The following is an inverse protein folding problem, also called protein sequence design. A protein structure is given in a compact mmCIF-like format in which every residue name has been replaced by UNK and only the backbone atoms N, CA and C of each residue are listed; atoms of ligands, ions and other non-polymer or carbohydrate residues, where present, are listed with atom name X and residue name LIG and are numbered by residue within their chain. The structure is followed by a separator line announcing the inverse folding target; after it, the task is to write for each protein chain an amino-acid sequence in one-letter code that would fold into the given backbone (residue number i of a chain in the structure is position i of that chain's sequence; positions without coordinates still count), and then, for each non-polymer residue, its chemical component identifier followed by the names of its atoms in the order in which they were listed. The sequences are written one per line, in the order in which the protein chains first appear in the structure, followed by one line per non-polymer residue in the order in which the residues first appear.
data_IF_992995676529
#
_entry.id   IF_992995676529
#
_cell.length_a   1.000
_cell.length_b   1.000
_cell.length_c   1.000
_cell.angle_alpha   90.00
_cell.angle_beta   90.00
_cell.angle_gamma   90.00
#
_symmetry.space_group_name_H-M   'P 1'
#
loop_
_entity.id
_entity.type
_entity.pdbx_description
1 polymer ?
#
# COMPACT_ATOMS: atom_id res chain seq x y z
N UNK A 1 -17.59 23.32 -10.69
CA UNK A 1 -16.99 22.64 -12.13
C UNK A 1 -15.93 22.83 -12.58
N UNK A 2 -15.24 24.22 -12.47
CA UNK A 2 -13.98 24.61 -12.87
C UNK A 2 -13.24 23.51 -12.22
N UNK A 3 -13.02 23.95 -10.50
CA UNK A 3 -12.44 23.49 -9.19
C UNK A 3 -12.27 21.32 -9.33
N UNK A 4 -13.49 20.46 -10.01
CA UNK A 4 -13.17 19.63 -10.41
C UNK A 4 -12.57 19.28 -11.68
N UNK A 5 -12.80 19.33 -12.22
CA UNK A 5 -12.29 19.43 -13.95
C UNK A 5 -10.45 19.34 -13.57
N UNK A 6 -10.11 21.03 -12.90
CA UNK A 6 -8.64 20.77 -12.17
C UNK A 6 -8.28 19.70 -11.31
N UNK A 7 -8.77 19.26 -10.82
CA UNK A 7 -8.36 18.28 -9.89
C UNK A 7 -8.29 16.89 -10.54
N UNK A 8 -9.27 16.38 -11.80
CA UNK A 8 -9.15 15.59 -12.29
C UNK A 8 -7.47 15.49 -13.11
N UNK A 9 -7.71 16.51 -14.16
CA UNK A 9 -6.57 17.23 -14.76
C UNK A 9 -5.09 16.79 -14.06
N UNK A 10 -4.98 17.45 -12.83
CA UNK A 10 -3.81 17.18 -11.38
C UNK A 10 -3.86 15.35 -11.48
N UNK A 11 -4.57 14.81 -11.13
CA UNK A 11 -4.85 13.55 -11.09
C UNK A 11 -3.89 12.51 -12.30
N UNK A 12 -4.39 13.48 -13.37
CA UNK A 12 -3.81 12.88 -14.36
C UNK A 12 -2.59 12.85 -14.83
N UNK A 13 -2.48 13.96 -14.04
CA UNK A 13 -1.12 14.72 -15.06
C UNK A 13 -0.14 13.81 -13.86
N UNK A 14 0.00 13.85 -12.62
CA UNK A 14 0.17 12.75 -11.45
C UNK A 14 0.58 11.55 -11.48
N UNK A 15 -0.58 10.56 -12.12
CA UNK A 15 -1.16 9.36 -12.48
C UNK A 15 0.00 9.23 -13.67
N UNK A 16 0.42 10.22 -14.74
CA UNK A 16 1.34 9.64 -15.67
C UNK A 16 2.84 10.18 -15.55
N UNK A 17 2.95 10.73 -14.50
CA UNK A 17 4.18 11.18 -14.09
C UNK A 17 4.61 9.96 -13.49
N UNK A 18 4.05 9.28 -12.63
CA UNK A 18 4.36 8.30 -11.95
C UNK A 18 4.50 6.60 -13.10
N UNK A 19 3.96 6.65 -13.81
CA UNK A 19 4.27 5.69 -14.82
C UNK A 19 4.86 6.26 -15.90
N UNK A 20 5.30 7.14 -15.94
CA UNK A 20 6.37 7.65 -16.96
C UNK A 20 7.74 7.06 -16.10
N UNK A 21 8.10 7.50 -14.84
CA UNK A 21 8.95 7.50 -14.11
C UNK A 21 9.14 5.76 -13.39
N UNK A 22 8.09 5.13 -13.22
CA UNK A 22 8.33 3.76 -12.32
C UNK A 22 8.43 2.86 -13.93
N UNK A 23 7.28 2.89 -14.59
CA UNK A 23 6.99 1.52 -15.68
C UNK A 23 8.39 1.75 -16.50
N UNK A 24 9.10 2.15 -17.25
CA UNK A 24 9.85 2.29 -17.37
C UNK A 24 11.20 0.85 -16.50
N UNK A 25 11.29 1.35 -15.28
CA UNK A 25 12.12 1.03 -14.64
C UNK A 25 11.82 -0.69 -14.18
N UNK A 26 10.43 -0.63 -14.10
CA UNK A 26 9.80 -2.16 -13.64
C UNK A 26 10.01 -3.00 -15.40
N UNK A 27 10.22 -2.50 -16.05
CA UNK A 27 10.39 -3.38 -17.52
C UNK A 27 11.69 -3.45 -17.55
N UNK A 28 12.52 -2.74 -17.17
CA UNK A 28 14.20 -3.14 -17.15
C UNK A 28 14.77 -3.79 -16.22
N UNK A 29 14.02 -3.60 -15.26
CA UNK A 29 14.90 -4.35 -13.97
C UNK A 29 13.90 -5.04 -12.99
N UNK A 30 12.83 -5.87 -14.15
CA UNK A 30 11.51 -6.64 -13.48
C UNK A 30 11.80 -7.71 -12.29
N UNK A 31 11.17 -7.36 -10.86
CA UNK A 31 11.27 -8.46 -10.31
C UNK A 31 11.05 -9.92 -10.64
N UNK A 32 9.66 -9.85 -11.09
CA UNK A 32 8.50 -10.65 -11.95
C UNK A 32 8.52 -10.36 -13.29
N UNK A 33 8.39 -11.47 -14.20
CA UNK A 33 8.13 -11.10 -15.01
C UNK A 33 6.23 -11.26 -14.95
N UNK A 34 5.84 -10.22 -15.34
CA UNK A 34 4.50 -9.75 -15.62
C UNK A 34 4.08 -8.83 -16.42
N UNK A 35 2.99 -9.05 -17.32
CA UNK A 35 2.59 -7.98 -18.37
C UNK A 35 2.40 -6.34 -17.35
N UNK A 36 1.90 -5.22 -18.55
CA UNK A 36 2.02 -4.13 -17.97
C UNK A 36 0.53 -3.94 -17.41
N UNK A 37 -0.14 -4.25 -18.12
CA UNK A 37 -1.74 -4.69 -17.94
C UNK A 37 -2.15 -5.80 -17.08
N UNK A 38 -1.50 -6.23 -15.85
CA UNK A 38 -1.85 -7.54 -15.35
C UNK A 38 -3.52 -7.41 -14.31
N UNK A 39 -3.73 -9.11 -14.36
CA UNK A 39 -4.82 -8.87 -13.92
C UNK A 39 -5.81 -8.19 -13.00
N UNK A 40 -4.79 -7.67 -11.91
CA UNK A 40 -5.79 -6.86 -10.92
C UNK A 40 -5.07 -5.28 -11.61
N UNK A 41 -5.04 -4.95 -12.52
CA UNK A 41 -4.28 -3.29 -12.90
C UNK A 41 -5.54 -2.60 -12.72
N UNK A 42 -7.15 -3.17 -13.19
CA UNK A 42 -8.14 -1.69 -13.30
C UNK A 42 -8.74 -1.56 -11.97
N UNK A 43 -8.71 -2.88 -11.12
CA UNK A 43 -8.65 -2.69 -9.58
C UNK A 43 -7.86 -1.72 -8.65
N UNK A 44 -6.43 -1.78 -8.68
CA UNK A 44 -5.65 -0.84 -8.34
C UNK A 44 -5.77 0.49 -9.26
N UNK A 45 -6.49 0.61 -10.43
CA UNK A 45 -6.66 1.80 -11.37
C UNK A 45 -7.96 2.31 -10.37
N UNK A 46 -8.93 1.69 -9.97
CA UNK A 46 -9.90 2.57 -9.43
C UNK A 46 -9.55 2.68 -8.09
N UNK A 47 -8.72 1.87 -6.95
CA UNK A 47 -8.19 2.55 -6.20
C UNK A 47 -7.56 3.84 -5.84
N UNK A 48 -6.46 3.56 -6.80
CA UNK A 48 -6.02 5.11 -7.32
C UNK A 48 -7.23 6.47 -7.40
N UNK A 49 -8.04 5.69 -8.50
CA UNK A 49 -8.95 7.12 -8.29
C UNK A 49 -9.99 7.50 -7.54
N UNK A 50 -10.24 6.51 -6.49
CA UNK A 50 -10.82 6.66 -5.05
C UNK A 50 -9.90 7.42 -4.25
N UNK A 51 -8.55 6.91 -4.20
CA UNK A 51 -7.89 7.41 -3.20
C UNK A 51 -7.61 8.94 -3.35
N UNK A 52 -7.37 9.19 -4.66
CA UNK A 52 -7.01 10.76 -5.06
C UNK A 52 -8.45 11.68 -4.77
N UNK A 53 -9.14 11.06 -5.96
CA UNK A 53 -10.79 12.32 -6.03
C UNK A 53 -11.32 11.92 -4.69
N UNK A 54 -11.46 11.30 -3.52
CA UNK A 54 -12.14 11.51 -2.65
C UNK A 54 -11.36 11.13 -1.15
N UNK A 55 -10.70 10.39 -0.83
CA UNK A 55 -10.00 9.69 0.23
C UNK A 55 -9.16 11.19 0.88
N UNK A 56 -8.30 11.51 -0.17
CA UNK A 56 -7.38 12.48 0.18
C UNK A 56 -8.30 14.08 0.74
N UNK A 57 -9.34 14.22 0.01
CA UNK A 57 -10.60 15.54 0.95
C UNK A 57 -10.52 15.01 1.96
N UNK A 58 -10.78 13.73 2.74
CA UNK A 58 -11.49 12.92 3.69
C UNK A 58 -10.27 13.64 5.15
N UNK A 59 -9.22 12.81 4.23
CA UNK A 59 -7.72 12.84 5.02
C UNK A 59 -7.52 14.05 5.81
N UNK A 60 -7.15 15.15 4.68
CA UNK A 60 -7.02 16.79 4.74
C UNK A 60 -7.77 17.19 5.85
N UNK A 61 -9.28 17.07 5.91
CA UNK A 61 -10.30 17.18 7.14
C UNK A 61 -9.87 16.55 8.00
N UNK A 62 -9.66 15.60 8.37
CA UNK A 62 -9.30 15.31 9.80
C UNK A 62 -7.93 15.99 9.83
N UNK A 63 -6.74 15.79 9.24
CA UNK A 63 -5.66 16.70 9.21
C UNK A 63 -6.29 18.28 10.01
N UNK A 64 -7.19 18.69 8.85
CA UNK A 64 -6.91 20.42 9.55
C UNK A 64 -7.84 20.50 11.04
N UNK A 65 -8.67 19.52 11.62
CA UNK A 65 -8.93 19.39 12.97
C UNK A 65 -7.86 18.66 13.86
N UNK A 66 -6.51 18.42 13.31
CA UNK A 66 -5.56 17.93 14.14
C UNK A 66 -5.00 19.21 14.23
N UNK A 67 -4.92 19.81 13.29
CA UNK A 67 -3.73 20.88 12.78
C UNK A 67 -4.07 22.37 14.00
N UNK A 68 -5.56 22.50 13.47
CA UNK A 68 -6.17 23.19 14.37
C UNK A 68 -6.38 23.18 16.23
N UNK A 69 -6.35 21.72 16.24
CA UNK A 69 -6.45 21.25 18.19
C UNK A 69 -4.93 21.54 18.72
N UNK A 70 -4.02 20.97 17.27
CA UNK A 70 -2.42 21.34 17.62
C UNK A 70 -2.25 23.05 18.06
N UNK A 71 -2.61 24.04 16.82
CA UNK A 71 -2.54 24.93 17.24
C UNK A 71 -3.00 25.72 18.39
N UNK A 72 -4.08 25.27 19.17
CA UNK A 72 -4.43 26.07 20.68
C UNK A 72 -4.16 25.33 21.50
N UNK A 73 -3.34 24.25 21.34
CA UNK A 73 -3.29 23.28 22.62
C UNK A 73 -1.56 22.61 22.63
N UNK A 74 -0.62 23.10 22.04
CA UNK A 74 0.44 22.88 22.10
C UNK A 74 0.99 24.10 22.39
N UNK A 75 1.81 24.04 23.47
CA UNK A 75 2.84 25.53 23.64
C UNK A 75 3.86 26.04 21.76
N UNK A 76 3.70 27.27 21.79
CA UNK A 76 4.54 27.55 20.55
C UNK A 76 5.71 27.55 20.74
N UNK A 77 7.00 27.43 21.86
CA UNK A 77 8.26 27.27 21.80
C UNK A 77 8.17 25.95 21.69
N UNK A 78 7.35 24.46 21.46
CA UNK A 78 7.87 23.60 20.32
C UNK A 78 8.21 23.68 18.97
N UNK A 79 7.00 24.68 18.48
CA UNK A 79 7.45 24.71 17.16
C UNK A 79 8.11 25.80 16.44
N UNK A 80 8.44 26.72 17.90
CA UNK A 80 9.56 28.01 17.52
C UNK A 80 11.20 27.43 17.73
N UNK A 81 10.77 26.56 18.84
CA UNK A 81 12.50 25.62 18.82
C UNK A 81 12.55 24.53 17.76
N UNK A 82 11.90 23.84 17.53
CA UNK A 82 11.68 23.03 16.15
C UNK A 82 12.15 23.82 14.74
N UNK A 83 11.56 25.06 14.87
CA UNK A 83 12.16 26.33 13.57
C UNK A 83 13.36 26.66 13.55
N UNK A 84 13.90 26.87 14.74
CA UNK A 84 15.17 27.35 14.91
C UNK A 84 16.77 26.23 14.26
N UNK A 85 16.38 25.64 13.95
CA UNK A 85 17.27 24.51 13.65
C UNK A 85 17.26 24.50 12.01
N UNK A 86 18.03 24.38 11.14
CA UNK A 86 18.36 24.26 9.53
C UNK A 86 17.21 23.62 9.02
N UNK A 87 16.72 24.24 7.81
CA UNK A 87 15.80 23.24 6.99
C UNK A 87 16.18 22.04 6.85
N UNK A 88 17.45 21.89 6.69
CA UNK A 88 17.70 20.21 6.71
C UNK A 88 17.54 19.45 7.68
N UNK A 89 18.10 19.89 9.13
CA UNK A 89 17.64 18.98 9.91
C UNK A 89 16.22 18.72 10.55
N UNK A 90 15.77 20.10 10.14
CA UNK A 90 13.87 20.03 9.99
C UNK A 90 13.40 18.80 9.71
N UNK A 91 13.93 18.70 8.00
CA UNK A 91 13.62 17.72 6.68
C UNK A 91 13.70 16.12 7.54
N UNK A 92 15.14 16.40 7.75
CA UNK A 92 15.71 14.50 8.54
C UNK A 92 14.31 14.34 9.73
N UNK A 93 14.22 15.35 10.49
CA UNK A 93 14.19 15.06 11.61
C UNK A 93 12.21 14.85 11.36
N UNK A 94 11.71 15.69 10.52
CA UNK A 94 10.28 15.01 10.58
C UNK A 94 9.97 13.27 9.65
N UNK A 95 11.34 13.54 8.28
CA UNK A 95 10.98 12.24 7.81
C UNK A 95 11.04 10.84 8.75
N UNK A 96 12.63 10.70 9.70
CA UNK A 96 12.47 10.41 10.99
C UNK A 96 11.37 10.27 11.91
N UNK A 97 10.87 10.98 12.42
CA UNK A 97 9.90 11.01 13.06
C UNK A 97 8.27 10.16 12.55
N UNK A 98 8.10 10.79 11.55
CA UNK A 98 6.82 9.95 10.48
C UNK A 98 7.64 9.06 9.94
N UNK A 99 8.76 7.86 10.13
CA UNK A 99 9.02 7.12 9.85
C UNK A 99 8.58 5.89 10.71
N UNK A 100 9.24 6.72 12.28
CA UNK A 100 8.86 5.86 13.51
C UNK A 100 7.48 5.68 13.70
N UNK A 101 6.15 6.68 13.33
CA UNK A 101 5.17 6.82 14.00
C UNK A 101 4.72 5.53 12.77
N UNK A 102 4.68 5.60 11.23
CA UNK A 102 4.12 5.10 10.58
C UNK A 102 4.26 3.18 11.16
N UNK A 103 5.98 3.20 11.21
CA UNK A 103 6.22 1.82 11.38
C UNK A 103 5.37 1.31 12.99
N UNK A 104 5.41 2.09 13.68
CA UNK A 104 4.35 1.56 14.62
C UNK A 104 3.05 1.29 14.36
N UNK A 105 2.48 2.20 13.35
CA UNK A 105 1.02 2.29 13.06
C UNK A 105 0.93 1.15 12.29
N UNK A 106 1.83 1.48 11.21
CA UNK A 106 2.16 -0.54 10.67
C UNK A 106 1.67 -1.77 11.48
N UNK A 107 2.78 -1.62 12.31
CA UNK A 107 2.88 -3.03 12.83
C UNK A 107 1.75 -3.36 13.00
N UNK A 108 1.21 -2.38 14.26
CA UNK A 108 -0.10 -2.62 14.77
C UNK A 108 -1.32 -2.81 13.48
N UNK A 109 -1.38 -2.35 12.58
CA UNK A 109 -2.11 -2.99 11.31
C UNK A 109 -1.81 -4.52 11.48
N UNK A 110 -0.87 -4.55 11.23
CA UNK A 110 -0.57 -6.35 11.17
C UNK A 110 -0.98 -7.44 12.64
N UNK A 111 -1.04 -6.61 13.70
CA UNK A 111 -0.82 -6.96 15.16
C UNK A 111 -2.62 -7.41 15.42
N UNK A 112 -3.70 -6.50 15.04
CA UNK A 112 -4.61 -6.04 15.51
C UNK A 112 -5.84 -5.97 14.54
N UNK A 113 -6.79 -7.45 14.77
CA UNK A 113 -7.83 -7.48 13.83
C UNK A 113 -8.82 -6.84 13.30
N UNK A 114 -8.52 -5.36 14.34
CA UNK A 114 -9.99 -4.36 13.36
C UNK A 114 -8.81 -3.58 12.51
N UNK A 115 -7.81 -3.29 12.82
CA UNK A 115 -6.85 -2.41 11.86
C UNK A 115 -6.63 -3.63 10.86
N UNK A 116 -5.84 -4.91 10.91
CA UNK A 116 -5.93 -5.82 9.61
C UNK A 116 -6.81 -5.92 8.47
N UNK A 117 -8.19 -6.22 9.55
CA UNK A 117 -9.36 -6.11 8.81
C UNK A 117 -9.61 -4.95 7.78
N UNK A 118 -8.81 -4.02 7.89
CA UNK A 118 -8.98 -2.80 6.30
C UNK A 118 -7.41 -3.03 5.85
N UNK A 119 -6.31 -2.98 6.60
CA UNK A 119 -4.96 -3.18 6.30
C UNK A 119 -4.93 -4.15 5.11
N UNK A 120 -5.32 -5.63 5.66
CA UNK A 120 -5.36 -6.41 4.37
C UNK A 120 -5.69 -6.40 3.17
N UNK A 121 -6.30 -5.66 2.87
CA UNK A 121 -6.80 -4.90 1.49
C UNK A 121 -5.91 -4.68 0.35
N UNK A 122 -4.73 -4.54 1.27
CA UNK A 122 -3.47 -3.47 0.41
C UNK A 122 -2.65 -5.08 0.54
N UNK A 123 -2.48 -5.89 1.24
CA UNK A 123 -2.40 -7.33 1.14
C UNK A 123 -2.78 -8.41 0.25
N UNK A 124 -4.04 -7.92 -0.07
CA UNK A 124 -4.53 -9.17 -0.95
C UNK A 124 -3.36 -8.79 -2.66
N UNK A 125 -2.92 -8.13 -2.97
CA UNK A 125 -2.00 -8.03 -4.53
C UNK A 125 -1.20 -8.88 -4.45
N UNK A 126 -2.02 -10.33 -5.33
CA UNK A 126 -0.69 -11.23 -5.91
C UNK A 126 -0.28 -10.87 -6.83
N UNK A 127 0.37 -9.60 -7.46
CA UNK A 127 1.14 -9.09 -8.28
C UNK A 127 1.57 -7.94 -7.43
N UNK A 128 2.88 -7.22 -7.48
CA UNK A 128 3.42 -6.02 -6.98
C UNK A 128 4.15 -5.50 -7.95
N UNK A 129 3.38 -3.71 -8.26
CA UNK A 129 4.03 -3.16 -9.20
C UNK A 129 3.78 -1.24 -8.11
N UNK A 130 4.14 -0.45 -9.36
CA UNK A 130 3.94 1.16 -8.78
C UNK A 130 2.49 1.24 -8.57
N UNK A 131 1.40 0.66 -9.46
CA UNK A 131 0.05 1.41 -9.28
C UNK A 131 -0.49 0.31 -7.85
N UNK A 132 0.00 -0.64 -7.71
CA UNK A 132 -0.31 -1.75 -6.61
C UNK A 132 -0.42 -0.85 -5.17
N UNK A 133 0.91 -0.13 -4.90
CA UNK A 133 0.57 1.04 -4.07
C UNK A 133 -0.54 1.63 -3.60
N UNK A 134 -1.32 1.92 -4.53
CA UNK A 134 -2.82 2.88 -4.34
C UNK A 134 -3.66 1.60 -3.71
N UNK A 135 -3.52 0.43 -3.72
CA UNK A 135 -4.45 -0.46 -3.29
C UNK A 135 -4.63 -0.50 -2.00
N UNK A 136 -5.38 0.61 -1.23
CA UNK A 136 -6.01 0.43 0.37
C UNK A 136 -7.23 0.80 0.68
N UNK A 137 -7.31 0.46 1.03
CA UNK A 137 -8.90 0.31 2.55
C UNK A 137 -8.81 2.10 2.58
N UNK A 138 -9.86 3.01 2.32
CA UNK A 138 -10.04 4.29 2.75
C UNK A 138 -9.94 4.43 4.47
N UNK A 139 -10.18 3.64 4.91
CA UNK A 139 -10.07 3.60 6.41
C UNK A 139 -8.33 3.98 6.99
N UNK A 140 -8.04 2.50 6.68
CA UNK A 140 -6.56 2.40 6.63
C UNK A 140 -5.76 3.67 6.01
N UNK A 141 -5.74 4.21 4.01
CA UNK A 141 -5.33 5.31 3.82
C UNK A 141 -5.72 6.50 4.93
N UNK A 142 -6.49 6.64 5.23
CA UNK A 142 -6.43 7.72 6.68
C UNK A 142 -5.91 7.40 7.94
N UNK A 143 -6.36 6.18 8.30
CA UNK A 143 -5.33 6.04 10.01
C UNK A 143 -3.41 6.15 9.25
N UNK A 144 -3.25 5.19 8.68
CA UNK A 144 -2.24 5.71 8.03
C UNK A 144 -1.43 7.28 7.46
N UNK A 145 -1.85 7.49 7.06
CA UNK A 145 -2.12 9.03 6.19
C UNK A 145 -1.99 10.22 7.83
N UNK A 146 -2.61 10.04 8.24
CA UNK A 146 -3.35 10.95 9.63
C UNK A 146 -1.95 10.72 10.43
N UNK A 147 -1.24 9.30 10.51
CA UNK A 147 -0.76 9.48 11.98
C UNK A 147 0.69 9.66 11.60
N UNK A 148 1.28 9.76 10.24
CA UNK A 148 2.78 9.72 9.52
C UNK A 148 2.36 11.34 9.18
N UNK A 149 1.70 12.12 9.92
CA UNK A 149 1.82 13.90 9.82
C UNK A 149 1.80 14.16 10.65
N UNK A 150 1.05 14.02 11.66
CA UNK A 150 1.38 13.88 13.11
C UNK A 150 2.32 15.08 13.85
N UNK A 151 3.81 14.10 13.56
CA UNK A 151 4.92 14.89 13.72
C UNK A 151 5.38 16.54 13.05
N UNK A 152 4.89 16.66 11.97
CA UNK A 152 5.28 17.67 11.79
C UNK A 152 3.85 18.78 11.83
N UNK A 153 2.44 17.83 12.15
CA UNK A 153 2.09 19.21 12.53
C UNK A 153 2.14 19.48 14.15
N UNK A 154 3.02 18.70 14.79
CA UNK A 154 3.39 19.25 16.07
C UNK A 154 4.65 19.78 16.06
N UNK A 155 5.37 19.60 15.31
CA UNK A 155 6.22 20.62 15.29
C UNK A 155 6.24 21.56 14.31
N UNK A 156 5.15 22.28 13.88
CA UNK A 156 4.86 23.28 12.98
C UNK A 156 5.90 23.46 11.90
N UNK A 157 6.02 22.04 11.45
CA UNK A 157 7.35 22.26 10.24
C UNK A 157 6.34 23.36 9.02
N UNK A 158 7.48 24.69 8.20
CA UNK A 158 7.05 25.06 7.56
C UNK A 158 6.38 24.44 5.85
N UNK A 159 5.49 25.12 5.61
CA UNK A 159 4.44 24.21 4.53
C UNK A 159 5.19 23.86 3.42
N UNK A 160 6.64 24.56 2.80
CA UNK A 160 7.36 23.86 2.00
C UNK A 160 7.85 23.23 2.50
N UNK A 161 8.35 22.63 3.79
CA UNK A 161 9.45 21.37 4.20
C UNK A 161 8.02 20.69 3.94
N UNK A 162 7.11 20.59 4.79
CA UNK A 162 6.01 19.28 4.33
C UNK A 162 5.62 19.36 2.97
N UNK A 163 5.26 19.95 2.06
CA UNK A 163 4.94 19.55 0.70
C UNK A 163 6.29 19.10 0.06
N UNK A 164 7.60 18.75 0.62
CA UNK A 164 8.59 18.49 -0.20
C UNK A 164 8.84 16.82 0.15
N UNK A 165 8.63 16.74 1.53
CA UNK A 165 8.26 15.73 2.57
C UNK A 165 7.67 14.82 1.57
N UNK A 166 6.12 15.61 1.26
CA UNK A 166 4.88 14.77 1.19
C UNK A 166 5.31 14.24 -0.29
N UNK A 167 5.65 15.56 -1.63
CA UNK A 167 6.41 14.55 -2.69
C UNK A 167 7.55 13.34 -3.00
N UNK A 168 8.16 13.61 -1.78
CA UNK A 168 9.64 12.57 -1.53
C UNK A 168 8.96 11.60 -1.35
N UNK A 169 7.91 10.91 -0.08
CA UNK A 169 6.85 9.93 0.16
C UNK A 169 6.42 9.10 -0.73
N UNK A 170 5.08 10.42 -1.43
CA UNK A 170 4.59 9.92 -2.62
C UNK A 170 5.41 9.31 -3.79
N UNK A 171 6.60 9.38 -4.46
CA UNK A 171 7.54 9.20 -4.98
C UNK A 171 8.04 7.64 -4.74
N UNK A 172 8.69 7.66 -3.61
CA UNK A 172 9.20 6.81 -2.84
C UNK A 172 8.75 5.84 -2.02
N UNK A 173 7.29 5.82 -1.82
CA UNK A 173 6.47 5.03 -1.45
C UNK A 173 5.95 4.07 -2.68
N UNK A 174 5.65 4.68 -3.80
CA UNK A 174 5.18 3.91 -4.83
C UNK A 174 6.49 3.27 -5.46
N UNK A 175 7.56 4.22 -5.62
CA UNK A 175 9.10 2.91 -5.66
C UNK A 175 9.21 1.70 -4.86
N UNK A 176 9.43 1.54 -3.91
CA UNK A 176 9.62 0.75 -3.18
C UNK A 176 8.22 -0.43 -3.12
N UNK A 177 6.90 0.02 -3.99
CA UNK A 177 5.72 -1.06 -4.46
C UNK A 177 6.39 -1.91 -5.88
N UNK A 178 7.49 -0.95 -6.99
CA UNK A 178 7.00 -1.33 -7.72
C UNK A 178 7.64 -2.60 -8.13
N UNK A 179 7.67 -3.30 -9.49
CA UNK A 179 8.25 -4.18 -9.66
C UNK A 179 9.70 -4.27 -10.14
N UNK A 180 10.18 -3.84 -9.47
CA UNK A 180 11.97 -3.88 -9.73
C UNK A 180 13.05 -4.50 -8.60
N UNK A 181 13.60 -5.02 -8.74
CA UNK A 181 15.30 -5.87 -8.24
C UNK A 181 16.27 -5.26 -7.68
N UNK A 182 15.49 -3.89 -7.03
CA UNK A 182 16.55 -3.03 -5.99
C UNK A 182 16.62 -3.31 -4.78
N UNK A 183 17.91 -3.87 -4.29
CA UNK A 183 18.37 -3.90 -2.94
C UNK A 183 19.26 -3.12 -2.09
N UNK A 184 19.53 -1.98 -2.89
CA UNK A 184 20.29 -0.61 -2.85
C UNK A 184 21.48 -0.63 -1.63
N UNK A 185 22.04 -1.96 -1.71
CA UNK A 185 23.29 -2.27 -0.88
C UNK A 185 23.36 -1.88 0.11
N UNK A 186 24.64 -1.35 1.14
CA UNK A 186 24.24 -0.70 2.31
C UNK A 186 23.42 0.27 2.49
N UNK A 187 22.47 1.30 1.48
CA UNK A 187 21.99 2.25 1.74
C UNK A 187 20.35 1.72 2.35
N UNK A 188 19.77 0.24 2.28
CA UNK A 188 19.10 -0.09 2.29
C UNK A 188 18.67 -0.29 3.94
N UNK A 189 19.54 -0.13 4.87
CA UNK A 189 19.60 -0.09 6.40
C UNK A 189 19.03 1.69 6.59
N UNK A 190 18.82 2.76 5.85
CA UNK A 190 18.24 4.31 5.77
C UNK A 190 17.22 4.09 4.77
N UNK A 191 17.29 3.98 3.71
CA UNK A 191 16.15 4.30 2.63
C UNK A 191 15.71 2.81 2.27
N UNK A 192 14.44 2.80 2.18
CA UNK A 192 13.28 1.67 2.07
C UNK A 192 13.92 1.24 0.38
N UNK A 193 13.43 -0.08 0.31
CA UNK A 193 13.69 -0.80 -0.88
C UNK A 193 12.85 -1.55 -1.44
N UNK A 194 12.37 -1.83 -3.15
CA UNK A 194 11.64 -2.45 -3.43
C UNK A 194 12.07 -4.28 -2.85
N UNK A 195 13.31 -4.71 -2.69
CA UNK A 195 13.03 -6.01 -1.57
C UNK A 195 12.62 -6.14 -0.80
N UNK A 196 13.06 -4.87 0.18
CA UNK A 196 12.41 -4.92 1.45
C UNK A 196 11.22 -4.99 1.42
N UNK A 197 10.40 -4.24 1.17
CA UNK A 197 8.77 -3.51 1.14
C UNK A 197 8.23 -5.31 0.33
N UNK A 198 8.92 -5.90 -0.97
CA UNK A 198 8.24 -6.93 -1.20
C UNK A 198 7.95 -7.86 0.21
N UNK A 199 9.02 -8.23 0.40
CA UNK A 199 9.42 -9.55 1.75
C UNK A 199 8.19 -8.88 2.80
N UNK A 200 7.93 -7.53 2.76
CA UNK A 200 6.80 -7.05 3.61
C UNK A 200 5.33 -7.89 3.30
N UNK A 201 5.09 -8.01 1.88
CA UNK A 201 3.98 -8.65 1.28
C UNK A 201 4.17 -10.10 0.49
N UNK A 202 5.35 -10.53 1.22
CA UNK A 202 5.18 -12.10 1.22
C UNK A 202 4.39 -13.25 1.48
N UNK A 203 3.56 -13.78 0.90
CA UNK A 203 2.36 -14.71 1.74
C UNK A 203 2.73 -15.45 2.70
N UNK A 204 4.19 -16.30 2.06
CA UNK A 204 4.47 -17.38 3.23
C UNK A 204 5.24 -16.63 4.89
N UNK A 205 5.65 -15.80 4.47
CA UNK A 205 5.94 -14.32 5.78
C UNK A 205 4.78 -14.10 6.49
N UNK A 206 3.65 -14.07 5.96
CA UNK A 206 2.35 -13.86 6.38
C UNK A 206 2.49 -12.33 6.93
N UNK A 207 3.56 -11.35 6.15
CA UNK A 207 3.48 -9.76 6.46
C UNK A 207 3.81 -9.73 7.87
N UNK A 208 5.15 -10.63 8.18
CA UNK A 208 5.61 -10.17 9.79
C UNK A 208 7.00 -9.55 10.00
N UNK A 209 7.63 -9.10 8.82
CA UNK A 209 8.73 -8.43 8.62
C UNK A 209 8.78 -6.86 7.73
N UNK A 210 9.19 -6.48 8.23
CA UNK A 210 9.77 -5.06 7.29
C UNK A 210 8.54 -3.66 7.23
N UNK A 211 8.08 -3.49 8.00
CA UNK A 211 6.82 -2.60 8.20
C UNK A 211 7.35 -0.90 8.36
N UNK A 212 8.35 -0.88 8.35
CA UNK A 212 8.89 0.74 7.76
C UNK A 212 9.07 0.82 6.30
N UNK A 213 8.71 2.10 5.61
CA UNK A 213 8.41 2.68 4.91
C UNK A 213 9.33 3.43 3.89
N UNK A 214 10.08 4.37 4.65
CA UNK A 214 10.69 5.13 3.97
C UNK A 214 12.35 4.68 5.04
N UNK A 215 12.42 4.70 6.21
CA UNK A 215 13.20 4.00 6.53
C UNK A 215 14.13 2.38 7.36
N UNK A 216 14.12 1.49 6.83
CA UNK A 216 14.05 0.50 7.64
C UNK A 216 15.29 0.18 8.74
N UNK A 217 16.28 1.40 9.07
CA UNK A 217 16.64 1.32 10.03
C UNK A 217 15.81 0.93 11.41
N UNK A 218 14.41 1.96 11.67
CA UNK A 218 13.31 1.82 12.34
C UNK A 218 12.97 -0.09 12.23
N UNK A 219 13.32 -0.93 11.16
CA UNK A 219 13.12 -2.50 11.51
C UNK A 219 14.07 -3.15 12.22
N UNK A 220 15.64 -2.69 11.73
CA UNK A 220 16.51 -3.01 12.69
C UNK A 220 16.39 -2.85 13.80
N UNK A 221 16.14 -1.24 14.08
CA UNK A 221 16.10 -0.44 15.54
C UNK A 221 15.20 -1.63 16.30
N UNK A 222 14.00 -2.24 15.84
CA UNK A 222 13.02 -2.56 16.60
C UNK A 222 12.85 -3.93 16.27
N UNK A 223 13.88 -4.79 15.71
CA UNK A 223 14.13 -6.24 15.68
C UNK A 223 12.88 -6.76 14.63
N UNK A 224 12.56 -6.39 13.54
CA UNK A 224 11.84 -6.44 12.10
C UNK A 224 12.38 -6.90 10.56
N UNK A 225 13.60 -6.15 10.52
CA UNK A 225 14.68 -6.08 9.34
C UNK A 225 14.63 -7.70 8.74
N UNK A 226 14.15 -8.08 7.57
CA UNK A 226 14.58 -9.09 6.84
C UNK A 226 15.10 -8.77 5.23
N UNK A 227 16.62 -9.21 4.98
CA UNK A 227 17.00 -9.54 3.87
C UNK A 227 17.70 -10.67 3.06
N UNK A 228 17.05 -11.28 2.35
CA UNK A 228 17.57 -13.18 2.73
C UNK A 228 18.13 -12.31 1.06
N UNK A 229 18.09 -11.27 0.45
CA UNK A 229 19.40 -10.97 -0.79
C UNK A 229 18.71 -11.51 -2.24
N UNK A 230 17.59 -11.68 -2.02
CA UNK A 230 16.48 -11.73 -3.22
C UNK A 230 15.03 -11.65 -3.16
N UNK A 231 14.54 -11.35 -4.14
CA UNK A 231 12.79 -10.98 -4.13
C UNK A 231 12.08 -12.63 -3.69
N UNK A 232 10.97 -12.14 -3.15
CA UNK A 232 9.55 -13.63 -2.80
C UNK A 232 9.45 -13.54 -3.82
N UNK A 233 9.12 -14.99 -3.54
CA UNK A 233 7.85 -15.94 -4.97
C UNK A 233 6.84 -15.68 -5.10
N UNK A 234 5.93 -15.08 -4.11
CA UNK A 234 4.47 -15.25 -3.97
C UNK A 234 4.12 -14.05 -3.17
N UNK A 235 3.00 -13.18 -3.45
CA UNK A 235 2.47 -12.22 -2.72
C UNK A 235 0.72 -12.31 -2.58
N UNK A 236 0.34 -12.17 -1.60
CA UNK A 236 -1.16 -12.03 -1.28
C UNK A 236 -1.61 -12.39 0.54
N UNK A 237 -2.73 -13.06 0.47
CA UNK A 237 -2.81 -12.84 1.55
C UNK A 237 -3.53 -14.64 1.22
N UNK A 238 -3.62 -15.77 2.50
CA UNK A 238 -4.09 -17.10 2.31
C UNK A 238 -5.99 -16.86 2.87
N UNK A 239 -6.52 -15.85 2.30
CA UNK A 239 -7.74 -15.27 2.74
C UNK A 239 -8.73 -15.10 1.54
N UNK A 240 -10.13 -15.83 1.32
CA UNK A 240 -10.89 -15.15 -0.25
C UNK A 240 -11.74 -14.19 0.04
N UNK A 241 -11.15 -13.29 -0.73
CA UNK A 241 -11.89 -11.99 -0.52
C UNK A 241 -12.08 -11.57 -1.91
N UNK A 242 -13.16 -11.51 -2.24
CA UNK A 242 -13.30 -10.71 -3.34
C UNK A 242 -12.46 -10.09 -3.86
N UNK A 243 -12.16 -9.66 -5.46
CA UNK A 243 -11.27 -9.36 -6.24
C UNK A 243 -11.49 -7.51 -6.96
N UNK A 244 -12.86 -7.49 -6.98
CA UNK A 244 -12.93 -6.24 -7.49
C UNK A 244 -12.79 -5.02 -6.35
N UNK A 245 -12.70 -3.80 -7.05
CA UNK A 245 -12.84 -2.36 -6.08
C UNK A 245 -13.97 -2.43 -5.24
N UNK A 246 -14.99 -2.73 -5.79
CA UNK A 246 -16.25 -1.96 -4.93
C UNK A 246 -16.58 -3.12 -3.97
N UNK A 247 -16.54 -4.57 -4.27
CA UNK A 247 -16.57 -5.62 -3.54
C UNK A 247 -15.54 -5.00 -1.87
N UNK A 248 -14.16 -4.98 -2.90
CA UNK A 248 -13.39 -4.94 -0.98
C UNK A 248 -13.10 -3.43 -0.75
N UNK A 249 -13.66 -2.64 -1.02
CA UNK A 249 -14.49 -1.86 -0.07
C UNK A 249 -15.71 -1.68 0.73
N UNK A 250 -16.27 -2.59 0.29
CA UNK A 250 -17.53 -3.12 1.80
C UNK A 250 -17.07 -4.38 1.85
N UNK A 251 -16.63 -5.30 2.10
CA UNK A 251 -16.07 -6.14 2.45
C UNK A 251 -15.57 -6.37 3.88
N UNK A 252 -15.07 -5.05 3.91
CA UNK A 252 -14.37 -4.89 5.44
C UNK A 252 -15.74 -3.95 6.05
N UNK A 253 -16.76 -3.77 5.59
CA UNK A 253 -17.50 -2.80 6.69
C UNK A 253 -18.32 -4.07 6.78
N UNK A 254 -19.08 -5.14 6.88
CA UNK A 254 -19.49 -6.39 6.93
C UNK A 254 -19.29 -7.08 7.97
N UNK A 255 -20.66 -7.10 9.13
CA UNK A 255 -20.34 -8.12 10.23
C UNK A 255 -19.35 -9.85 10.12
N UNK A 256 -18.63 -10.13 10.91
CA UNK A 256 -18.18 -11.35 10.65
C UNK A 256 -18.37 -12.45 10.33
N UNK A 257 -20.01 -12.68 10.71
CA UNK A 257 -20.70 -13.46 10.29
C UNK A 257 -20.57 -13.75 8.82
N UNK A 258 -20.80 -12.71 8.12
CA UNK A 258 -21.48 -12.12 6.99
C UNK A 258 -19.82 -12.14 6.37
N UNK A 259 -18.98 -11.96 6.50
CA UNK A 259 -17.57 -12.24 5.57
C UNK A 259 -17.55 -13.70 5.82
N UNK A 260 -17.57 -14.51 6.71
CA UNK A 260 -17.23 -15.69 6.94
C UNK A 260 -18.19 -16.97 5.86
N UNK A 261 -19.12 -16.57 5.32
CA UNK A 261 -20.38 -16.83 5.19
C UNK A 261 -20.25 -16.55 3.58
N UNK A 262 -18.93 -15.74 3.41
CA UNK A 262 -19.34 -15.18 1.82
C UNK A 262 -17.18 -15.87 1.41
N UNK A 263 -16.52 -15.92 2.13
CA UNK A 263 -15.66 -16.64 2.22
C UNK A 263 -16.13 -18.18 1.76
N UNK A 264 -17.24 -19.37 3.21
CA UNK A 264 -17.13 -20.45 2.59
C UNK A 264 -17.88 -20.51 1.27
N UNK A 265 -18.76 -19.56 0.72
CA UNK A 265 -19.64 -19.86 -0.60
C UNK A 265 -18.61 -19.53 -1.44
N UNK A 266 -17.46 -18.52 -1.57
CA UNK A 266 -16.39 -18.53 -2.73
C UNK A 266 -15.77 -19.78 -2.34
N UNK A 267 -14.96 -20.45 -1.63
CA UNK A 267 -14.40 -21.57 -1.25
C UNK A 267 -15.45 -22.86 -1.72
N UNK A 268 -16.89 -22.86 -1.54
CA UNK A 268 -17.90 -23.81 -2.18
C UNK A 268 -17.68 -23.86 -3.79
N UNK A 269 -17.64 -22.89 -4.43
CA UNK A 269 -17.91 -22.44 -5.86
C UNK A 269 -16.54 -22.90 -6.20
N UNK A 270 -15.47 -22.62 -5.63
CA UNK A 270 -13.76 -23.01 -5.83
C UNK A 270 -13.85 -24.39 -5.94
N UNK A 271 -14.06 -25.33 -4.76
CA UNK A 271 -14.05 -26.68 -5.04
C UNK A 271 -15.05 -26.97 -5.29
N UNK A 272 -16.28 -26.80 -6.03
CA UNK A 272 -17.12 -27.44 -7.09
C UNK A 272 -16.20 -27.06 -8.00
N UNK A 273 -15.46 -26.08 -8.84
CA UNK A 273 -14.88 -26.19 -9.73
C UNK A 273 -13.54 -27.42 -10.15
N UNK A 274 -12.60 -27.42 -9.11
CA UNK A 274 -11.79 -28.49 -8.82
C UNK A 274 -12.17 -29.72 -9.32
N UNK A 275 -14.15 -30.00 -8.83
CA UNK A 275 -14.21 -31.54 -8.65
C UNK A 275 -14.80 -31.51 -10.47
N UNK A 276 -15.05 -30.82 -11.11
CA UNK A 276 -14.99 -30.71 -12.26
C UNK A 276 -14.22 -30.72 -13.11
N UNK A 277 -12.78 -31.32 -12.89
CA UNK A 277 -11.16 -31.37 -14.32
C UNK A 277 -10.88 -33.10 -13.67
N UNK A 278 -11.70 -33.71 -13.45
CA UNK A 278 -11.28 -35.17 -13.27
C UNK A 278 -12.42 -36.10 -13.14
N UNK A 279 -13.11 -36.20 -14.38
CA UNK A 279 -14.37 -37.31 -14.73
C UNK A 279 -14.58 -37.03 -16.28
N UNK A 280 -14.48 -37.21 -17.57
CA UNK A 280 -14.07 -38.40 -18.29
C UNK A 280 -13.40 -38.03 -19.59
N UNK A 281 -12.24 -38.71 -19.92
CA UNK A 281 -12.27 -39.01 -21.18
C UNK A 281 -12.09 -40.21 -21.31
N UNK A 282 -13.35 -40.82 -22.03
CA UNK A 282 -13.56 -42.57 -22.72
C UNK A 282 -15.25 -42.08 -23.19
N UNK A 283 -15.43 -41.08 -24.20
CA UNK A 283 -16.54 -41.80 -25.11
C UNK A 283 -16.16 -41.21 -26.83
N UNK A 284 -14.59 -41.90 -27.32
CA UNK A 284 -14.36 -41.77 -28.72
C UNK A 284 -14.45 -43.34 -29.24
N UNK A 285 -15.46 -42.97 -30.19
CA UNK A 285 -15.43 -43.77 -30.77
C UNK A 285 -15.87 -45.41 -30.53
N UNK A 286 -17.37 -45.70 -31.08
CA UNK A 286 -17.71 -46.82 -31.72
C UNK A 286 -19.12 -46.77 -32.15
N UNK A 287 -19.75 -46.40 -33.58
CA UNK A 287 -20.70 -47.13 -35.03
C UNK A 287 -20.49 -46.39 -36.08
N UNK A 288 -19.42 -46.97 -36.80
CA UNK A 288 -19.61 -46.86 -38.20
C UNK A 288 -19.41 -48.28 -38.51
N UNK A 289 -20.00 -49.39 -38.71
CA UNK A 289 -19.83 -50.73 -39.47
C UNK A 289 -21.44 -51.35 -39.57
N UNK A 290 -22.25 -51.27 -40.70
CA UNK A 290 -22.16 -52.44 -41.25
C UNK A 290 -24.14 -52.52 -40.79
N UNK A 291 -24.31 -52.68 -42.10
CA UNK A 291 -25.85 -52.80 -42.63
C UNK A 291 -26.77 -51.93 -42.39
#
# INVERSE_FOLDING_TARGET
MWDFLQQCVDIGIYFSLLGIGLAPLEQRFAAHNQPFFRKEWVTDFFFFLGGNLLWTKATLVVLSFIHEFVYYNIPKYISEFARSFPLVVQIFVVIFLSDLFIYWAHRLSHKYDILWRFHKIHHTAEHLDWLAAFREHPLDNIYTRVIVNIPALVLGFPLEAIGSFVIFRGVWGNFIHSNTDFGLGPLKYILGTPRLHHWHHDLDKNSSCNFANLMPMMDVLFGTFYDPGKMPEKYGIDDPIPRNYFSQIFFPLLPNSLQQSLRESNAASFLHGLLRTRSDPQSAETSNANS
#
